data_IF_533452534384
#
_entry.id   IF_533452534384
#
_cell.length_a   1.000
_cell.length_b   1.000
_cell.length_c   1.000
_cell.angle_alpha   90.00
_cell.angle_beta   90.00
_cell.angle_gamma   90.00
#
_symmetry.space_group_name_H-M   'P 1'
#
loop_
_entity.id
_entity.type
_entity.pdbx_description
1 polymer ?
#
# COMPACT_ATOMS: atom_id res chain seq x y z
N UNK A 1 27.06 53.24 71.76
CA UNK A 1 27.46 51.73 71.64
C UNK A 1 26.39 51.22 72.30
N UNK A 2 25.57 50.42 71.06
CA UNK A 2 26.39 48.54 70.85
C UNK A 2 26.31 47.41 72.02
N UNK A 3 25.41 47.12 71.63
CA UNK A 3 25.81 45.57 72.15
C UNK A 3 23.66 44.54 71.95
N UNK A 4 23.27 44.17 71.45
CA UNK A 4 23.00 42.88 70.67
C UNK A 4 22.66 41.85 71.54
N UNK A 5 21.38 41.04 71.64
CA UNK A 5 20.92 40.07 71.63
C UNK A 5 20.16 39.74 71.30
N UNK A 6 20.15 39.06 69.55
CA UNK A 6 20.15 37.15 69.65
C UNK A 6 18.96 36.78 69.76
N UNK A 7 17.79 36.37 68.75
CA UNK A 7 16.87 35.07 68.63
C UNK A 7 17.27 34.28 67.38
N UNK A 8 17.72 32.89 67.70
CA UNK A 8 18.03 32.15 66.77
C UNK A 8 16.88 31.60 66.36
N UNK A 9 17.27 31.52 65.00
CA UNK A 9 16.37 30.45 64.20
C UNK A 9 16.96 29.21 63.84
N UNK A 10 17.10 28.24 64.29
CA UNK A 10 17.81 26.75 63.70
C UNK A 10 16.77 26.18 62.97
N UNK A 11 16.89 25.90 61.47
CA UNK A 11 16.99 24.42 61.03
C UNK A 11 17.44 24.93 59.48
N UNK A 12 18.25 24.22 59.82
CA UNK A 12 19.39 24.00 58.57
C UNK A 12 18.67 22.53 57.66
N UNK A 13 17.73 22.11 56.68
CA UNK A 13 17.68 20.84 56.20
C UNK A 13 18.49 20.57 55.51
N UNK A 14 19.51 19.76 56.20
CA UNK A 14 20.16 19.35 55.07
C UNK A 14 19.47 18.33 54.49
N UNK A 15 19.39 18.49 53.18
CA UNK A 15 19.37 17.32 52.29
C UNK A 15 20.15 16.57 51.94
N UNK A 16 20.17 14.89 52.34
CA UNK A 16 21.65 14.21 51.96
C UNK A 16 21.25 13.69 50.72
N UNK A 17 22.04 14.14 49.66
CA UNK A 17 22.07 14.23 48.23
C UNK A 17 22.52 12.48 47.94
N UNK A 18 23.38 11.90 49.00
CA UNK A 18 23.72 10.64 48.67
C UNK A 18 22.12 9.94 48.84
N UNK A 19 21.28 10.06 49.37
CA UNK A 19 20.21 9.37 49.58
C UNK A 19 19.26 10.00 48.42
N UNK A 20 19.28 11.11 47.93
CA UNK A 20 18.58 11.34 47.09
C UNK A 20 18.86 10.47 45.77
N UNK A 21 20.21 10.41 45.26
CA UNK A 21 20.89 10.14 44.39
C UNK A 21 20.92 8.10 44.72
N UNK A 22 20.48 7.66 45.11
CA UNK A 22 20.56 6.11 45.61
C UNK A 22 18.96 5.81 45.44
N UNK A 23 18.36 6.38 46.14
CA UNK A 23 16.88 6.94 45.58
C UNK A 23 16.52 6.98 44.21
N UNK A 24 16.81 7.74 43.52
CA UNK A 24 16.64 7.85 41.75
C UNK A 24 17.51 6.81 40.85
N UNK A 25 18.51 5.94 41.60
CA UNK A 25 19.21 4.82 41.00
C UNK A 25 18.82 3.78 40.76
N UNK A 26 17.57 3.52 41.94
CA UNK A 26 16.36 2.45 42.67
C UNK A 26 15.15 2.59 41.86
N UNK A 27 14.84 3.39 41.96
CA UNK A 27 13.64 3.72 40.58
C UNK A 27 14.42 3.64 39.66
N UNK A 28 15.10 4.19 38.56
CA UNK A 28 15.73 4.20 37.31
C UNK A 28 15.40 2.53 37.21
N UNK A 29 16.39 1.72 38.05
CA UNK A 29 16.65 0.38 37.51
C UNK A 29 15.38 -0.39 37.98
N UNK A 30 14.39 0.20 38.37
CA UNK A 30 12.71 -0.44 38.20
C UNK A 30 12.41 -0.42 36.79
N UNK A 31 12.52 0.81 36.60
CA UNK A 31 11.75 1.80 35.48
C UNK A 31 12.39 0.79 34.29
N UNK A 32 13.76 0.47 34.18
CA UNK A 32 14.52 -0.18 33.13
C UNK A 32 14.14 -1.67 33.20
N UNK A 33 13.93 -2.60 34.66
CA UNK A 33 13.26 -3.99 34.70
C UNK A 33 12.36 -4.18 33.71
N UNK A 34 11.00 -3.00 34.18
CA UNK A 34 9.93 -2.39 33.84
C UNK A 34 9.97 -2.44 32.18
N UNK A 35 10.51 -1.69 31.62
CA UNK A 35 10.40 -1.53 30.21
C UNK A 35 11.15 -2.72 29.68
N UNK A 36 12.06 -3.09 30.19
CA UNK A 36 12.58 -4.98 29.59
C UNK A 36 11.50 -5.61 29.74
N UNK A 37 10.57 -5.89 30.55
CA UNK A 37 9.95 -6.60 30.74
C UNK A 37 8.67 -6.71 30.09
N UNK A 38 8.04 -5.41 29.29
CA UNK A 38 7.19 -5.05 28.71
C UNK A 38 7.47 -5.15 27.50
N UNK A 39 9.10 -5.12 26.83
CA UNK A 39 9.65 -5.06 25.22
C UNK A 39 9.90 -6.86 24.85
N UNK A 40 9.93 -7.61 25.86
CA UNK A 40 10.12 -8.84 25.88
C UNK A 40 8.34 -9.79 25.66
N UNK A 41 7.30 -9.04 26.33
CA UNK A 41 6.73 -9.41 26.57
C UNK A 41 5.63 -9.44 24.69
N UNK A 42 6.22 -8.26 24.78
CA UNK A 42 5.63 -7.83 22.85
C UNK A 42 6.02 -8.36 21.63
N UNK A 43 7.73 -8.78 22.05
CA UNK A 43 8.67 -9.77 21.15
C UNK A 43 7.52 -10.61 21.21
N UNK A 44 7.13 -12.01 22.36
CA UNK A 44 6.57 -12.98 22.52
C UNK A 44 5.60 -13.26 21.48
N UNK A 45 4.84 -12.44 21.51
CA UNK A 45 3.28 -11.74 21.21
C UNK A 45 3.41 -11.96 20.19
N UNK A 46 4.13 -10.44 19.28
CA UNK A 46 4.45 -10.78 18.35
C UNK A 46 5.28 -12.00 17.24
N UNK A 47 5.77 -13.20 17.98
CA UNK A 47 6.23 -14.20 17.23
C UNK A 47 5.16 -15.23 17.30
N UNK A 48 3.83 -15.10 18.08
CA UNK A 48 3.38 -16.09 17.88
C UNK A 48 2.13 -15.55 16.98
N UNK A 49 2.15 -14.72 15.97
CA UNK A 49 1.33 -14.29 15.01
C UNK A 49 1.85 -14.80 13.69
N UNK A 50 2.40 -15.94 13.65
CA UNK A 50 2.70 -16.71 12.55
C UNK A 50 1.45 -17.18 11.84
N UNK A 51 0.64 -16.47 10.58
CA UNK A 51 -0.33 -17.10 10.21
C UNK A 51 0.25 -17.97 9.47
N UNK A 52 -0.09 -19.53 9.94
CA UNK A 52 0.18 -20.98 8.88
C UNK A 52 -1.27 -20.74 8.66
N UNK A 53 -0.70 -20.85 6.71
CA UNK A 53 -1.50 -20.85 5.70
C UNK A 53 -2.65 -21.27 5.52
N UNK A 54 -3.56 -20.05 4.86
CA UNK A 54 -4.81 -20.24 4.97
C UNK A 54 -5.12 -21.23 3.67
N UNK A 55 -5.95 -22.38 3.94
CA UNK A 55 -6.39 -23.35 2.93
C UNK A 55 -7.58 -22.70 2.03
N UNK A 56 -7.48 -22.67 0.68
CA UNK A 56 -8.56 -22.30 0.04
C UNK A 56 -8.64 -23.84 -1.37
N UNK A 57 -10.58 -24.31 -0.91
CA UNK A 57 -9.99 -25.37 -2.37
C UNK A 57 -10.04 -24.62 -3.86
N UNK A 58 -9.92 -25.32 -4.56
CA UNK A 58 -9.44 -24.59 -5.99
C UNK A 58 -10.95 -24.40 -6.92
N UNK A 59 -12.01 -25.10 -6.24
CA UNK A 59 -13.39 -24.64 -6.71
C UNK A 59 -13.43 -22.94 -6.23
N UNK A 60 -13.41 -22.79 -4.94
CA UNK A 60 -13.52 -21.54 -4.36
C UNK A 60 -12.94 -20.13 -4.85
N UNK A 61 -11.70 -20.63 -4.98
CA UNK A 61 -10.05 -20.01 -5.63
C UNK A 61 -11.13 -19.64 -7.00
N UNK A 62 -11.29 -20.47 -7.61
CA UNK A 62 -12.27 -20.17 -9.31
C UNK A 62 -12.74 -19.40 -9.17
N UNK A 63 -14.22 -19.58 -8.22
CA UNK A 63 -14.86 -18.80 -8.34
C UNK A 63 -15.02 -17.53 -7.78
N UNK A 64 -14.21 -17.55 -6.79
CA UNK A 64 -13.26 -15.75 -6.41
C UNK A 64 -12.66 -15.17 -7.48
N UNK A 65 -12.00 -15.70 -8.19
CA UNK A 65 -10.88 -15.42 -9.61
C UNK A 65 -12.23 -14.94 -9.90
N UNK A 66 -12.83 -16.02 -10.96
CA UNK A 66 -13.73 -15.22 -12.22
C UNK A 66 -15.23 -14.51 -11.21
N UNK A 67 -15.29 -14.14 -10.22
CA UNK A 67 -16.01 -12.59 -9.95
C UNK A 67 -15.30 -11.81 -9.55
N UNK A 68 -14.12 -11.70 -9.33
CA UNK A 68 -13.36 -10.68 -9.28
C UNK A 68 -13.09 -9.96 -10.89
N UNK A 69 -12.75 -10.95 -11.91
CA UNK A 69 -12.92 -10.56 -13.23
C UNK A 69 -13.87 -9.72 -13.54
N UNK A 70 -15.36 -10.45 -13.39
CA UNK A 70 -16.91 -9.80 -13.45
C UNK A 70 -16.90 -8.55 -12.97
N UNK A 71 -15.99 -8.37 -11.62
CA UNK A 71 -16.89 -7.17 -10.79
C UNK A 71 -15.82 -6.02 -11.75
N UNK A 72 -14.61 -6.07 -11.85
CA UNK A 72 -13.65 -5.27 -12.64
C UNK A 72 -14.41 -5.14 -14.03
N UNK A 73 -15.30 -5.82 -14.77
CA UNK A 73 -15.40 -5.30 -15.90
C UNK A 73 -17.18 -4.66 -15.75
N UNK A 74 -17.77 -4.98 -14.61
CA UNK A 74 -18.99 -4.37 -14.29
C UNK A 74 -18.60 -2.81 -13.79
N UNK A 75 -17.61 -2.82 -13.18
CA UNK A 75 -17.60 -1.55 -12.71
C UNK A 75 -16.86 -0.73 -13.56
N UNK A 76 -16.07 -0.82 -14.72
CA UNK A 76 -15.73 -0.38 -15.76
C UNK A 76 -16.76 -0.33 -16.59
N UNK A 77 -17.74 -0.86 -16.98
CA UNK A 77 -18.45 -0.76 -17.86
C UNK A 77 -19.90 0.16 -17.40
N UNK A 78 -19.76 0.20 -16.16
CA UNK A 78 -20.96 1.07 -15.55
C UNK A 78 -20.18 2.54 -14.96
N UNK A 79 -18.69 2.95 -14.66
CA UNK A 79 -18.31 3.63 -14.64
C UNK A 79 -18.05 4.50 -16.58
N UNK A 80 -17.88 4.25 -17.54
CA UNK A 80 -17.19 4.49 -19.04
C UNK A 80 -18.57 5.76 -19.13
N UNK A 81 -19.66 5.21 -19.30
CA UNK A 81 -20.53 6.42 -19.71
C UNK A 81 -20.64 7.78 -19.25
N UNK A 82 -19.71 7.61 -17.96
CA UNK A 82 -19.69 9.35 -17.00
C UNK A 82 -18.35 9.55 -16.88
N UNK A 83 -17.34 9.25 -17.59
CA UNK A 83 -15.77 9.64 -17.38
C UNK A 83 -15.85 10.93 -17.74
N UNK A 84 -15.18 11.58 -17.48
CA UNK A 84 -14.80 12.89 -17.23
C UNK A 84 -16.13 14.07 -17.62
N UNK A 85 -17.47 13.90 -17.12
CA UNK A 85 -19.03 14.01 -17.16
C UNK A 85 -18.80 14.75 -15.96
N UNK A 86 -18.30 14.79 -15.09
CA UNK A 86 -18.76 15.55 -13.36
C UNK A 86 -17.72 15.45 -13.24
N UNK A 87 -17.09 16.51 -13.16
CA UNK A 87 -15.76 16.65 -12.64
C UNK A 87 -15.95 18.15 -11.58
N UNK A 88 -15.10 17.60 -10.34
CA UNK A 88 -15.34 18.40 -8.90
C UNK A 88 -16.84 18.17 -8.65
N UNK A 89 -17.91 17.57 -8.94
CA UNK A 89 -19.16 17.74 -8.42
C UNK A 89 -19.72 15.77 -8.60
N UNK A 90 -20.48 15.64 -7.39
CA UNK A 90 -21.31 14.59 -7.67
C UNK A 90 -22.22 14.06 -8.46
N UNK A 91 -22.44 13.24 -9.14
CA UNK A 91 -23.95 12.84 -9.77
C UNK A 91 -24.65 12.75 -9.18
N UNK A 92 -25.62 13.59 -10.09
CA UNK A 92 -26.99 13.58 -9.67
C UNK A 92 -27.76 12.56 -9.94
N UNK A 93 -28.40 11.90 -8.36
CA UNK A 93 -28.85 10.40 -8.04
C UNK A 93 -29.83 10.09 -9.37
N UNK A 94 -30.43 11.39 -10.30
CA UNK A 94 -31.53 10.65 -11.44
C UNK A 94 -30.78 11.16 -12.80
N UNK A 95 -28.96 11.58 -12.37
CA UNK A 95 -28.19 10.93 -13.67
C UNK A 95 -27.36 10.03 -13.49
N UNK A 96 -27.20 8.65 -12.85
CA UNK A 96 -26.30 8.00 -12.41
C UNK A 96 -26.86 6.98 -13.58
N UNK A 97 -26.16 6.57 -14.31
CA UNK A 97 -26.45 5.19 -15.16
C UNK A 97 -27.37 4.33 -14.50
N UNK A 98 -28.25 3.95 -15.35
CA UNK A 98 -29.10 2.54 -14.79
C UNK A 98 -28.06 1.65 -15.13
N UNK A 99 -27.25 0.40 -14.23
CA UNK A 99 -27.02 -0.59 -15.00
C UNK A 99 -27.53 -1.26 -15.70
N UNK A 100 -26.97 -2.32 -17.18
CA UNK A 100 -27.66 -3.20 -17.75
C UNK A 100 -26.69 -4.06 -18.13
N UNK A 101 -26.76 -5.37 -18.25
CA UNK A 101 -26.26 -6.66 -18.59
C UNK A 101 -25.32 -6.48 -20.02
N UNK A 102 -25.58 -5.51 -20.67
CA UNK A 102 -24.99 -5.59 -21.98
C UNK A 102 -23.31 -4.33 -21.53
N UNK A 103 -23.54 -3.54 -20.55
CA UNK A 103 -22.75 -2.82 -20.20
C UNK A 103 -21.05 -3.31 -19.51
N UNK A 104 -21.28 -4.61 -18.94
CA UNK A 104 -20.45 -5.88 -18.84
C UNK A 104 -19.31 -6.27 -19.88
N UNK A 105 -19.24 -6.30 -21.21
CA UNK A 105 -18.99 -6.79 -22.32
C UNK A 105 -17.98 -5.54 -22.77
N UNK A 106 -17.58 -4.29 -22.70
CA UNK A 106 -16.79 -3.12 -22.84
C UNK A 106 -15.45 -3.72 -23.03
N UNK A 107 -14.61 -3.43 -24.20
CA UNK A 107 -13.86 -4.24 -24.73
C UNK A 107 -12.63 -2.94 -25.10
N UNK A 108 -12.94 -1.73 -25.26
CA UNK A 108 -12.16 -0.46 -25.28
C UNK A 108 -12.21 0.57 -24.17
N UNK A 109 -11.42 -0.25 -23.21
CA UNK A 109 -11.25 0.08 -21.89
C UNK A 109 -10.11 -0.24 -21.38
N UNK A 110 -8.48 0.57 -21.07
CA UNK A 110 -7.31 0.16 -20.60
C UNK A 110 -7.37 -0.81 -19.44
N UNK A 111 -8.44 -0.27 -18.60
CA UNK A 111 -8.48 -1.12 -17.11
C UNK A 111 -8.56 -2.80 -17.83
N UNK A 112 -9.10 -2.77 -18.42
CA UNK A 112 -9.28 -4.67 -18.98
C UNK A 112 -8.28 -4.99 -19.39
N UNK A 113 -7.54 -4.10 -20.82
CA UNK A 113 -6.38 -4.69 -21.87
C UNK A 113 -5.36 -4.76 -21.79
N UNK A 114 -5.00 -3.76 -20.48
CA UNK A 114 -3.31 -3.53 -19.80
C UNK A 114 -2.99 -4.83 -19.60
N UNK A 115 -3.50 -4.99 -18.14
CA UNK A 115 -3.15 -6.39 -17.35
C UNK A 115 -3.11 -7.74 -18.29
N UNK A 116 -4.00 -7.81 -19.59
CA UNK A 116 -3.76 -8.81 -20.39
C UNK A 116 -2.54 -9.16 -20.95
N UNK A 117 -1.44 -7.59 -20.97
CA UNK A 117 -0.34 -8.27 -21.40
C UNK A 117 0.39 -8.71 -20.67
N UNK A 118 0.30 -8.18 -18.93
CA UNK A 118 1.66 -8.64 -18.06
C UNK A 118 1.18 -10.62 -17.69
N UNK A 119 -0.36 -10.68 -17.95
CA UNK A 119 -0.75 -12.16 -17.42
C UNK A 119 -0.28 -12.86 -19.19
N UNK A 120 0.02 -11.82 -20.10
CA UNK A 120 0.46 -13.12 -21.29
C UNK A 120 1.85 -13.69 -20.97
N UNK A 121 2.83 -12.23 -20.37
CA UNK A 121 4.19 -12.28 -20.29
C UNK A 121 4.14 -13.86 -19.19
N UNK A 122 3.55 -13.83 -17.96
CA UNK A 122 3.22 -14.76 -17.09
C UNK A 122 3.31 -16.02 -17.69
N UNK A 123 2.01 -16.22 -18.76
CA UNK A 123 1.88 -17.76 -19.11
C UNK A 123 2.84 -17.80 -20.14
N UNK A 124 3.48 -17.12 -21.00
CA UNK A 124 4.46 -16.95 -22.22
C UNK A 124 5.90 -17.10 -20.92
N UNK A 125 6.71 -17.20 -19.97
CA UNK A 125 7.64 -16.91 -19.26
C UNK A 125 7.88 -17.44 -18.01
N UNK A 126 6.38 -17.76 -17.46
CA UNK A 126 6.09 -18.49 -16.04
C UNK A 126 6.29 -17.10 -14.98
N UNK A 127 6.45 -17.81 -13.94
CA UNK A 127 6.38 -16.58 -12.74
C UNK A 127 7.76 -16.20 -12.21
N UNK A 128 8.99 -16.70 -13.24
CA UNK A 128 10.49 -15.64 -13.00
C UNK A 128 10.34 -14.81 -13.77
N UNK A 129 9.31 -14.57 -14.65
CA UNK A 129 9.85 -13.46 -15.52
C UNK A 129 10.50 -12.30 -15.49
N UNK A 130 11.25 -11.46 -15.48
CA UNK A 130 11.83 -10.56 -15.47
C UNK A 130 11.04 -9.40 -15.87
N UNK A 131 11.50 -8.30 -14.91
CA UNK A 131 10.61 -7.23 -15.02
C UNK A 131 10.98 -6.63 -16.49
N UNK A 132 12.27 -6.54 -16.86
CA UNK A 132 12.44 -6.32 -18.34
C UNK A 132 11.67 -6.92 -19.14
N UNK A 133 11.55 -8.33 -19.27
CA UNK A 133 11.15 -8.92 -20.22
C UNK A 133 9.67 -8.58 -20.22
N UNK A 134 8.43 -7.99 -18.66
CA UNK A 134 7.72 -7.66 -19.17
C UNK A 134 7.49 -6.49 -19.46
N UNK A 135 8.37 -5.29 -19.36
CA UNK A 135 8.51 -4.16 -19.77
C UNK A 135 8.97 -4.38 -21.35
N UNK A 136 9.21 -5.00 -22.01
CA UNK A 136 9.51 -5.80 -23.27
C UNK A 136 7.98 -6.00 -23.92
N UNK A 137 7.24 -6.47 -23.42
CA UNK A 137 6.19 -7.19 -23.93
C UNK A 137 5.32 -5.94 -24.04
N UNK A 138 5.03 -4.97 -22.28
CA UNK A 138 4.25 -3.84 -22.53
C UNK A 138 5.09 -2.82 -23.81
N UNK A 139 6.01 -2.89 -24.30
CA UNK A 139 6.65 -2.16 -25.04
C UNK A 139 6.09 -2.23 -26.58
N UNK A 140 5.83 -3.55 -26.65
CA UNK A 140 5.48 -4.03 -28.03
C UNK A 140 3.92 -4.34 -28.20
N UNK A 141 3.13 -3.58 -27.08
CA UNK A 141 1.68 -3.69 -26.84
C UNK A 141 1.29 -2.61 -28.18
N UNK A 142 0.04 -3.15 -29.08
CA UNK A 142 -0.25 -2.58 -29.89
C UNK A 142 -1.50 -1.56 -29.71
N UNK A 143 -2.66 -1.83 -28.13
CA UNK A 143 -3.12 -0.95 -28.30
C UNK A 143 -3.65 0.83 -27.55
N UNK A 144 -4.00 1.25 -27.30
CA UNK A 144 -4.25 2.77 -26.81
C UNK A 144 -3.85 2.59 -25.16
N UNK A 145 -2.79 4.01 -24.76
CA UNK A 145 -2.89 3.86 -23.83
C UNK A 145 -2.78 5.59 -22.91
N UNK A 146 -3.15 5.58 -22.17
CA UNK A 146 -3.22 6.96 -21.86
C UNK A 146 -2.20 7.28 -20.71
N UNK A 147 -2.00 8.81 -19.93
CA UNK A 147 -1.36 9.14 -19.21
C UNK A 147 -0.09 7.93 -18.80
N UNK A 148 -0.27 7.69 -17.27
CA UNK A 148 1.07 7.23 -16.99
C UNK A 148 1.94 5.91 -18.04
N UNK A 149 0.67 5.45 -18.55
CA UNK A 149 0.64 4.08 -19.43
C UNK A 149 1.34 4.80 -20.31
N UNK A 150 1.56 5.53 -20.78
CA UNK A 150 1.76 5.91 -22.31
C UNK A 150 2.78 6.63 -22.20
N UNK A 151 3.33 7.23 -21.25
CA UNK A 151 4.11 7.63 -20.68
C UNK A 151 5.67 6.57 -20.48
N UNK A 152 4.92 5.60 -20.04
CA UNK A 152 5.49 4.39 -19.46
C UNK A 152 6.26 3.64 -20.59
N UNK A 153 5.17 3.04 -21.26
CA UNK A 153 5.39 2.39 -23.24
C UNK A 153 6.56 3.36 -23.28
N UNK A 154 6.22 5.08 -23.80
CA UNK A 154 7.10 5.69 -24.63
C UNK A 154 8.44 5.72 -23.79
N UNK A 155 8.60 5.34 -22.69
CA UNK A 155 10.28 5.37 -21.72
C UNK A 155 10.99 4.17 -22.03
N UNK A 156 9.91 2.96 -22.05
CA UNK A 156 10.57 1.63 -22.63
C UNK A 156 10.96 1.50 -23.73
N UNK A 157 10.05 1.88 -25.00
CA UNK A 157 10.92 2.32 -26.37
C UNK A 157 12.31 3.49 -26.10
N UNK A 158 12.77 4.28 -26.01
CA UNK A 158 13.08 4.87 -25.93
C UNK A 158 14.25 4.84 -25.06
N UNK A 159 14.31 3.41 -24.56
CA UNK A 159 15.15 2.67 -23.60
C UNK A 159 15.26 2.81 -22.52
N UNK A 160 14.95 3.56 -21.42
CA UNK A 160 14.62 3.28 -20.28
C UNK A 160 13.74 2.39 -19.57
N UNK A 161 14.87 1.35 -19.14
CA UNK A 161 14.21 -0.22 -18.55
C UNK A 161 13.02 -0.01 -17.06
N UNK A 162 12.41 -0.62 -16.95
CA UNK A 162 12.14 -0.96 -15.35
C UNK A 162 13.10 -1.04 -14.45
N UNK A 163 13.00 -0.74 -13.28
CA UNK A 163 11.83 -0.21 -12.91
C UNK A 163 11.80 1.58 -13.16
N UNK A 164 12.61 2.06 -13.88
CA UNK A 164 12.79 3.62 -14.09
C UNK A 164 11.54 4.50 -15.17
N UNK A 165 11.13 3.26 -16.09
CA UNK A 165 10.54 3.43 -17.07
C UNK A 165 8.51 3.83 -16.24
N UNK A 166 8.62 3.91 -15.08
CA UNK A 166 7.34 4.21 -13.72
C UNK A 166 8.00 5.29 -13.26
N UNK A 167 9.42 5.48 -12.99
CA UNK A 167 9.63 6.47 -11.79
C UNK A 167 9.72 7.87 -11.89
N UNK A 168 8.79 8.18 -11.00
CA UNK A 168 8.64 10.00 -10.94
C UNK A 168 10.03 10.84 -11.63
N UNK A 169 10.76 10.39 -11.58
CA UNK A 169 11.96 11.67 -12.45
C UNK A 169 12.03 10.82 -13.92
N UNK A 170 11.64 10.48 -14.69
CA UNK A 170 11.09 9.68 -16.15
C UNK A 170 9.41 9.72 -16.59
N UNK A 171 8.50 9.65 -15.55
CA UNK A 171 6.94 9.47 -15.97
C UNK A 171 6.55 10.55 -15.12
N UNK A 172 6.04 12.07 -15.71
CA UNK A 172 5.93 12.86 -15.07
C UNK A 172 4.53 12.60 -14.82
N UNK A 173 4.08 11.76 -15.22
CA UNK A 173 2.37 11.30 -14.53
C UNK A 173 2.48 10.30 -13.88
N UNK A 174 3.38 9.94 -13.05
CA UNK A 174 3.92 8.97 -11.95
C UNK A 174 2.56 8.18 -10.86
N UNK A 175 2.08 9.58 -10.73
CA UNK A 175 1.35 9.62 -9.75
C UNK A 175 -0.73 9.50 -9.81
N UNK A 176 -0.82 8.81 -11.35
CA UNK A 176 -1.61 8.97 -11.95
C UNK A 176 -2.10 7.54 -11.78
N UNK A 177 -3.39 7.35 -11.82
CA UNK A 177 -4.09 6.27 -11.32
C UNK A 177 -4.05 4.42 -12.33
N UNK A 178 -3.20 4.90 -13.55
CA UNK A 178 -2.85 3.93 -14.64
C UNK A 178 -2.58 2.35 -14.12
N UNK A 179 -1.94 1.87 -12.95
CA UNK A 179 -1.47 1.19 -12.64
C UNK A 179 -2.52 0.31 -11.41
N UNK A 180 -3.24 1.26 -10.95
CA UNK A 180 -4.15 0.70 -9.56
C UNK A 180 -5.20 0.20 -10.19
N UNK A 181 -5.60 0.79 -11.19
CA UNK A 181 -6.96 -0.22 -12.04
C UNK A 181 -6.83 -1.20 -12.89
N UNK A 182 -5.31 -1.68 -12.86
CA UNK A 182 -4.98 -2.39 -13.95
C UNK A 182 -4.07 -3.68 -12.83
N UNK A 183 -3.74 -3.36 -11.46
CA UNK A 183 -3.36 -4.16 -10.46
C UNK A 183 -4.10 -5.57 -10.15
N UNK A 184 -5.49 -5.57 -10.91
CA UNK A 184 -6.34 -6.54 -9.98
C UNK A 184 -5.84 -7.78 -10.59
N UNK A 185 -5.37 -8.16 -11.81
CA UNK A 185 -4.73 -9.06 -12.31
C UNK A 185 -3.63 -9.80 -11.07
N UNK A 186 -3.02 -9.05 -10.73
CA UNK A 186 -1.80 -9.55 -9.57
C UNK A 186 -2.60 -10.32 -8.45
N UNK A 187 -3.64 -9.79 -7.84
CA UNK A 187 -4.21 -10.33 -6.73
C UNK A 187 -5.04 -11.21 -6.94
N UNK A 188 -5.63 -11.48 -8.58
CA UNK A 188 -6.61 -12.32 -8.63
C UNK A 188 -6.15 -13.97 -8.85
N UNK A 189 -4.66 -13.75 -9.10
CA UNK A 189 -3.82 -14.92 -10.27
C UNK A 189 -2.90 -15.24 -8.77
N UNK A 190 -2.21 -14.71 -7.46
CA UNK A 190 -1.98 -14.89 -6.66
C UNK A 190 -2.17 -14.26 -5.39
N UNK A 191 -3.38 -15.35 -5.14
CA UNK A 191 -4.25 -14.33 -3.52
C UNK A 191 -3.43 -15.08 -2.42
N UNK A 192 -3.17 -13.60 -1.70
CA UNK A 192 -2.40 -14.58 -0.29
C UNK A 192 -0.64 -14.04 -0.04
N UNK A 193 -0.74 -14.12 -1.21
CA UNK A 193 1.16 -13.79 -1.37
C UNK A 193 1.43 -12.40 -1.96
N UNK A 194 2.28 -12.18 -0.44
CA UNK A 194 2.36 -10.90 -0.47
C UNK A 194 3.99 -10.52 -1.23
#
# INVERSE_FOLDING_TARGET
MKNQHNLRFRSTFHMNYSFLFQFWQKVLFVFILLFVAVTSVSYVQAQNSVVKERRLKVSDYRNKMMAGWLGQMVGVGWGAPTEFRYQSRIIPEDEVPVWQPKMVNVWDQDDLYVEMTFLQSLIEYGFDVSQNQAGIDFANSAYNLYVANAAGRTNLRNGIAPPNSGHPVYNEAADAIDYQIEADFSGLIAPGLP
#
